data_IF_323329681970
#
_entry.id   IF_323329681970
#
_cell.length_a   1.000
_cell.length_b   1.000
_cell.length_c   1.000
_cell.angle_alpha   90.00
_cell.angle_beta   90.00
_cell.angle_gamma   90.00
#
_symmetry.space_group_name_H-M   'P 1'
#
loop_
_entity.id
_entity.type
_entity.pdbx_description
1 polymer ?
#
# COMPACT_ATOMS: atom_id res chain seq x y z
N UNK A 1 -7.37 2.89 -9.52
CA UNK A 1 -7.97 2.56 -8.27
C UNK A 1 -8.50 1.57 -8.05
N UNK A 2 -7.99 0.47 -8.05
CA UNK A 2 -8.63 -1.07 -8.27
C UNK A 2 -8.22 -2.22 -7.16
N UNK A 3 -7.87 -1.80 -5.60
CA UNK A 3 -7.44 -2.70 -4.90
C UNK A 3 -8.92 -2.65 -4.01
N UNK A 4 -9.93 -2.24 -4.22
CA UNK A 4 -11.00 -2.04 -3.56
C UNK A 4 -12.00 -2.04 -4.46
N UNK A 5 -13.49 -1.62 -3.74
CA UNK A 5 -14.91 -1.04 -4.03
C UNK A 5 -15.19 -0.10 -5.13
N UNK A 6 -14.07 0.84 -4.94
CA UNK A 6 -13.86 2.49 -5.33
C UNK A 6 -12.70 3.22 -4.38
N UNK A 7 -12.53 4.99 -5.10
CA UNK A 7 -11.89 5.33 -4.43
C UNK A 7 -12.18 5.80 -3.05
N UNK A 8 -13.63 5.76 -2.68
CA UNK A 8 -14.58 6.14 -1.66
C UNK A 8 -14.98 4.78 -0.82
N UNK A 9 -14.19 3.35 -0.78
CA UNK A 9 -14.45 2.30 -0.10
C UNK A 9 -14.24 2.92 1.34
N UNK A 10 -15.06 2.70 1.79
CA UNK A 10 -15.17 3.06 3.92
C UNK A 10 -14.74 2.35 4.33
N UNK A 11 -14.47 0.87 4.29
CA UNK A 11 -13.25 -0.23 4.93
C UNK A 11 -11.40 0.55 4.85
N UNK A 12 -11.73 0.51 3.39
CA UNK A 12 -10.03 1.14 2.85
C UNK A 12 -10.03 2.30 3.83
N UNK A 13 -10.99 3.52 4.04
CA UNK A 13 -10.85 4.69 4.67
C UNK A 13 -10.09 4.48 5.86
N UNK A 14 -11.51 3.52 6.80
CA UNK A 14 -11.12 3.00 8.08
C UNK A 14 -9.47 2.87 8.24
N UNK A 15 -9.62 1.73 7.69
CA UNK A 15 -7.92 1.42 7.73
C UNK A 15 -6.79 2.44 7.82
N UNK A 16 -7.32 3.29 6.91
CA UNK A 16 -5.99 4.57 6.89
C UNK A 16 -6.36 5.52 7.75
N UNK A 17 -7.40 6.08 8.33
CA UNK A 17 -7.59 6.10 9.56
C UNK A 17 -6.81 5.96 10.91
N UNK A 18 -7.16 4.96 11.14
CA UNK A 18 -6.12 4.03 12.09
C UNK A 18 -4.60 3.35 11.96
N UNK A 19 -4.41 3.45 10.95
CA UNK A 19 -2.72 3.02 10.49
C UNK A 19 -1.87 4.31 9.91
N UNK A 20 -2.55 5.05 9.74
CA UNK A 20 -1.83 6.38 9.52
C UNK A 20 -1.88 7.73 9.63
N UNK A 21 -2.84 8.29 10.04
CA UNK A 21 -3.44 9.66 10.38
C UNK A 21 -3.80 9.69 11.83
N UNK A 22 -4.00 8.66 12.72
CA UNK A 22 -3.98 8.28 14.12
C UNK A 22 -3.40 8.77 14.85
N UNK A 23 -1.76 7.38 14.47
CA UNK A 23 -0.63 7.16 14.74
C UNK A 23 0.45 8.26 14.44
N UNK A 24 0.22 9.42 13.23
CA UNK A 24 0.87 9.94 12.94
C UNK A 24 2.60 9.49 12.77
N UNK A 25 3.34 9.94 13.42
CA UNK A 25 5.58 9.81 13.25
C UNK A 25 5.69 8.54 14.83
N UNK A 26 4.50 7.97 14.72
CA UNK A 26 4.90 7.02 16.52
C UNK A 26 5.75 5.87 16.09
N UNK A 27 5.05 5.41 14.88
CA UNK A 27 5.57 4.14 14.22
C UNK A 27 6.60 4.42 13.18
N UNK A 28 7.22 2.87 13.04
CA UNK A 28 8.11 2.88 11.46
C UNK A 28 6.98 3.39 10.67
N UNK A 29 7.43 4.29 9.83
CA UNK A 29 6.37 4.11 8.55
C UNK A 29 6.00 2.97 7.95
N UNK A 30 6.85 2.12 7.53
CA UNK A 30 6.45 1.14 7.19
C UNK A 30 6.15 0.30 7.57
N UNK A 31 6.41 -0.30 8.89
CA UNK A 31 4.98 -0.73 9.92
C UNK A 31 3.65 -0.24 9.68
N UNK A 32 3.13 1.20 9.32
CA UNK A 32 2.30 1.76 9.39
C UNK A 32 1.65 1.07 7.83
N UNK A 33 2.50 1.42 6.92
CA UNK A 33 1.98 1.09 5.81
C UNK A 33 1.85 -0.40 5.26
N UNK A 34 2.21 -1.05 6.10
CA UNK A 34 2.11 -2.84 5.93
C UNK A 34 0.61 -3.13 6.90
N UNK A 35 0.12 -2.08 8.16
CA UNK A 35 -0.72 -2.23 8.71
C UNK A 35 -1.97 -1.94 7.94
N UNK A 36 -2.11 -0.52 6.80
CA UNK A 36 -2.71 -0.45 6.03
C UNK A 36 -3.31 -1.34 4.94
N UNK A 37 -2.28 -1.71 4.48
CA UNK A 37 -1.95 -2.18 2.78
C UNK A 37 -2.12 -3.63 2.81
N UNK A 38 -1.34 -4.53 4.32
CA UNK A 38 -1.48 -5.80 4.30
C UNK A 38 0.29 -6.10 3.45
N UNK A 39 1.19 -5.58 3.05
CA UNK A 39 2.38 -5.79 2.21
C UNK A 39 3.51 -4.23 2.55
N UNK A 40 4.37 -4.99 2.01
CA UNK A 40 5.38 -3.67 1.70
C UNK A 40 5.04 -2.58 0.02
N UNK A 41 5.57 -1.73 0.37
CA UNK A 41 5.22 -0.56 -0.60
C UNK A 41 6.10 -0.95 -1.66
N UNK A 42 5.44 -1.15 -2.95
CA UNK A 42 5.94 -1.13 -4.12
C UNK A 42 6.52 -0.26 -4.67
N UNK A 43 7.44 0.25 -5.99
CA UNK A 43 7.52 0.70 -7.04
C UNK A 43 6.32 1.04 -8.11
N UNK A 44 6.03 -0.32 -8.49
CA UNK A 44 4.92 -0.68 -9.70
C UNK A 44 4.26 0.44 -9.76
N UNK A 45 3.61 1.06 -8.96
CA UNK A 45 2.56 1.75 -9.27
C UNK A 45 3.15 3.67 -9.78
N UNK A 46 4.08 3.29 -8.92
CA UNK A 46 4.91 5.31 -9.74
C UNK A 46 4.84 4.83 -11.08
N UNK A 47 6.48 3.67 -11.06
CA UNK A 47 6.48 3.11 -12.69
C UNK A 47 5.76 3.78 -13.61
N UNK A 48 4.18 2.67 -13.59
CA UNK A 48 3.28 2.84 -14.44
C UNK A 48 3.07 4.30 -14.79
N UNK A 49 2.73 5.01 -13.32
CA UNK A 49 1.78 6.53 -13.97
C UNK A 49 3.02 7.74 -14.12
N UNK A 50 4.09 7.42 -13.99
CA UNK A 50 5.70 8.23 -14.84
C UNK A 50 6.32 7.88 -16.29
N UNK A 51 5.17 6.36 -17.09
CA UNK A 51 5.96 6.25 -18.09
C UNK A 51 6.85 5.41 -18.11
N UNK A 52 7.12 5.21 -17.47
CA UNK A 52 8.52 3.61 -17.34
C UNK A 52 7.89 2.67 -17.17
N UNK A 53 8.93 1.42 -18.01
CA UNK A 53 9.15 0.30 -17.93
C UNK A 53 8.33 0.20 -16.26
N UNK A 54 7.62 -1.27 -16.82
CA UNK A 54 7.06 -1.52 -15.18
C UNK A 54 8.42 -2.62 -15.00
N UNK A 55 9.20 -2.90 -13.38
CA UNK A 55 9.81 -4.07 -13.52
C UNK A 55 8.89 -5.33 -13.22
N UNK A 56 8.99 -5.98 -14.00
CA UNK A 56 7.98 -7.40 -13.70
C UNK A 56 8.47 -7.82 -12.38
N UNK A 57 6.92 -7.61 -11.41
CA UNK A 57 7.57 -7.58 -10.17
C UNK A 57 7.89 -8.66 -9.54
N UNK A 58 9.44 -8.90 -8.82
CA UNK A 58 9.91 -9.60 -7.64
C UNK A 58 8.36 -10.06 -7.09
N UNK A 59 8.03 -11.15 -7.45
CA UNK A 59 7.13 -11.68 -7.19
C UNK A 59 7.50 -12.46 -5.37
N UNK A 60 6.63 -11.70 -4.73
CA UNK A 60 7.06 -12.05 -3.49
C UNK A 60 6.47 -13.78 -3.05
N UNK A 61 8.07 -14.53 -3.18
CA UNK A 61 8.00 -15.37 -3.03
C UNK A 61 7.50 -16.10 -1.72
N UNK A 62 6.21 -16.30 -1.13
CA UNK A 62 5.99 -16.32 0.00
C UNK A 62 6.28 -18.14 -0.10
N UNK A 63 7.32 -19.04 0.24
CA UNK A 63 7.69 -20.15 0.65
C UNK A 63 6.61 -20.78 1.47
N UNK A 64 6.09 -21.86 0.85
CA UNK A 64 5.73 -22.79 1.81
C UNK A 64 4.85 -22.75 3.12
#
# INVERSE_FOLDING_TARGET
>A
FTEAKGPYDKAVAEKLRKHVFEVGNTIDPAEGYRAFRGRDAGIAALMRKRGFPVPAAAKTKNKT
#
